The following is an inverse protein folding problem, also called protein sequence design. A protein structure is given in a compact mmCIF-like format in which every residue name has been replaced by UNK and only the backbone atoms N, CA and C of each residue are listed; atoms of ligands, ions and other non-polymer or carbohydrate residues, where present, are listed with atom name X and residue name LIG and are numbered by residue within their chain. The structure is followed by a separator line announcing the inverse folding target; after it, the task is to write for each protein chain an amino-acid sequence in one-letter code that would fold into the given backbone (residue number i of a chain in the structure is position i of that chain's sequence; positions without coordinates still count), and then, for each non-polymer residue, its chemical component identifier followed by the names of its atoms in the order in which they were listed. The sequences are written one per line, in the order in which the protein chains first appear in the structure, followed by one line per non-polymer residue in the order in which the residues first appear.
data_IF_560974162288
#
_entry.id   IF_560974162288
#
_cell.length_a   1.000
_cell.length_b   1.000
_cell.length_c   1.000
_cell.angle_alpha   90.00
_cell.angle_beta   90.00
_cell.angle_gamma   90.00
#
_symmetry.space_group_name_H-M   'P 1'
#
loop_
_entity.id
_entity.type
_entity.pdbx_description
1 polymer ?
#
# COMPACT_ATOMS: atom_id res chain seq x y z
N UNK A 1 26.96 22.15 5.28
CA UNK A 1 27.27 22.20 4.03
C UNK A 1 28.75 21.23 3.85
N UNK A 2 28.70 19.98 3.09
CA UNK A 2 30.32 19.78 3.96
C UNK A 2 31.29 19.36 2.88
N UNK A 3 30.76 19.92 1.37
CA UNK A 3 31.86 20.72 0.66
C UNK A 3 32.54 21.89 1.10
N UNK A 4 31.60 23.52 1.79
CA UNK A 4 32.50 24.15 1.79
C UNK A 4 32.90 23.73 3.82
N UNK A 5 32.73 22.99 4.69
CA UNK A 5 33.40 22.30 5.60
C UNK A 5 34.90 22.20 4.96
N UNK A 6 34.53 21.23 3.66
CA UNK A 6 35.80 20.96 3.01
C UNK A 6 36.96 21.95 2.79
N UNK A 7 36.32 22.71 2.20
CA UNK A 7 37.02 23.97 1.57
C UNK A 7 38.01 24.50 2.81
N UNK A 8 36.80 24.82 3.70
CA UNK A 8 37.07 25.52 4.66
C UNK A 8 38.46 24.89 5.41
N UNK A 9 38.45 23.49 5.64
CA UNK A 9 39.17 22.77 6.65
C UNK A 9 40.63 22.43 5.95
N UNK A 10 40.17 22.89 4.47
CA UNK A 10 41.86 22.71 3.43
C UNK A 10 42.76 24.52 3.40
N UNK A 11 41.61 25.54 3.36
CA UNK A 11 42.24 26.85 3.29
C UNK A 11 42.96 26.95 4.70
N UNK A 12 42.44 25.97 5.90
CA UNK A 12 42.96 26.35 7.46
C UNK A 12 44.30 25.33 7.35
N UNK A 13 44.78 24.17 6.85
CA UNK A 13 45.96 23.06 6.72
C UNK A 13 45.30 22.46 7.53
N UNK A 14 44.33 22.32 8.05
CA UNK A 14 43.78 21.43 9.04
C UNK A 14 43.28 19.64 8.18
N UNK A 15 44.56 18.70 8.15
CA UNK A 15 44.73 17.49 7.57
C UNK A 15 43.70 16.62 8.11
N UNK A 16 43.33 16.64 9.48
CA UNK A 16 42.66 15.32 10.23
C UNK A 16 41.21 16.00 10.08
N UNK A 17 40.60 17.23 10.03
CA UNK A 17 39.26 17.61 9.44
C UNK A 17 38.82 17.32 8.07
N UNK A 18 39.91 17.80 7.51
CA UNK A 18 39.74 17.51 5.84
C UNK A 18 39.62 15.93 5.70
N UNK A 19 40.44 14.83 5.85
CA UNK A 19 39.94 13.76 6.10
C UNK A 19 38.70 13.29 6.66
N UNK A 20 38.45 13.66 7.70
CA UNK A 20 37.04 13.70 8.65
C UNK A 20 36.06 13.72 7.54
N UNK A 21 35.73 14.95 6.55
CA UNK A 21 34.81 15.75 6.27
C UNK A 21 34.89 14.94 4.54
N UNK A 22 35.78 14.30 4.39
CA UNK A 22 36.43 13.33 2.81
C UNK A 22 35.16 12.07 3.39
N UNK A 23 35.48 11.19 4.49
CA UNK A 23 35.31 10.17 4.56
C UNK A 23 33.36 10.15 5.13
N UNK A 24 33.03 11.73 5.62
CA UNK A 24 31.70 11.65 5.14
C UNK A 24 30.83 11.93 3.98
N UNK A 25 32.03 12.65 3.07
CA UNK A 25 30.84 12.94 1.52
C UNK A 25 31.24 11.31 0.92
N UNK A 26 32.15 10.65 0.99
CA UNK A 26 32.61 9.12 0.47
C UNK A 26 31.58 8.23 1.10
N UNK A 27 30.97 8.96 2.13
CA UNK A 27 29.92 7.52 2.65
C UNK A 27 28.68 8.16 3.17
N UNK A 28 28.47 9.44 2.14
CA UNK A 28 27.09 9.95 2.06
C UNK A 28 25.74 9.08 1.82
N UNK A 29 25.45 8.80 2.89
CA UNK A 29 23.71 8.33 2.45
C UNK A 29 22.90 8.61 2.05
N UNK A 30 22.84 8.59 0.19
CA UNK A 30 21.55 9.07 -0.29
C UNK A 30 19.60 9.09 0.15
N UNK A 31 19.68 10.23 0.12
CA UNK A 31 17.84 10.12 0.20
C UNK A 31 17.07 9.36 -0.82
N UNK A 32 17.94 8.88 -1.83
CA UNK A 32 16.99 7.90 -3.45
C UNK A 32 16.78 6.72 -2.13
N UNK A 33 15.13 6.11 -1.89
CA UNK A 33 15.15 5.01 -1.75
C UNK A 33 14.35 4.40 -2.70
N UNK A 34 14.01 3.00 -3.32
CA UNK A 34 12.79 2.32 -3.50
C UNK A 34 11.61 2.52 -3.45
N UNK A 35 10.58 2.69 -4.78
CA UNK A 35 9.28 2.90 -4.55
C UNK A 35 8.48 2.26 -4.70
N UNK A 36 7.41 1.31 -4.14
CA UNK A 36 6.41 0.91 -4.80
C UNK A 36 5.11 2.15 -5.70
N UNK A 37 5.13 1.75 -7.05
CA UNK A 37 3.99 2.58 -7.92
C UNK A 37 2.97 1.64 -7.68
N UNK A 38 1.89 2.46 -7.64
CA UNK A 38 0.68 1.39 -7.31
C UNK A 38 0.04 2.10 -9.28
N UNK A 39 -0.27 1.22 -9.93
CA UNK A 39 -0.90 1.63 -11.38
C UNK A 39 -2.07 1.31 -11.79
N UNK A 40 -2.61 0.67 -10.16
CA UNK A 40 -4.56 0.59 -10.38
C UNK A 40 -4.37 -0.63 -11.32
N UNK A 41 -5.60 -0.90 -12.02
CA UNK A 41 -5.69 -2.07 -13.18
C UNK A 41 -4.67 -1.64 -14.26
N UNK A 42 -4.09 -1.01 -14.27
CA UNK A 42 -2.67 -0.51 -15.65
C UNK A 42 -4.19 0.18 -16.61
N UNK A 43 -4.66 0.93 -15.89
CA UNK A 43 -5.48 2.03 -16.88
C UNK A 43 -6.52 1.83 -18.42
N UNK A 44 -6.57 0.25 -18.48
CA UNK A 44 -6.93 0.51 -19.72
C UNK A 44 -6.41 -1.01 -20.26
N UNK A 45 -6.17 -1.50 -21.25
CA UNK A 45 -5.89 -2.77 -22.07
C UNK A 45 -4.04 -3.11 -21.69
N UNK A 46 -3.85 -3.98 -22.31
CA UNK A 46 -2.11 -4.93 -21.94
C UNK A 46 -1.31 -3.70 -22.25
N UNK A 47 -2.10 -2.92 -23.40
CA UNK A 47 -1.05 -1.93 -24.42
C UNK A 47 -0.97 -0.76 -23.29
N UNK A 48 -1.75 -0.07 -22.56
CA UNK A 48 -2.22 0.88 -21.90
C UNK A 48 -1.20 0.60 -20.82
N UNK A 49 -1.57 -0.65 -20.12
CA UNK A 49 -0.87 -1.15 -18.22
C UNK A 49 0.79 -1.00 -18.92
N UNK A 50 1.43 -1.71 -20.26
CA UNK A 50 3.08 -1.25 -20.76
C UNK A 50 3.01 0.11 -20.67
N UNK A 51 2.42 0.76 -21.31
CA UNK A 51 2.89 2.60 -21.54
C UNK A 51 2.79 2.81 -20.25
N UNK A 52 2.04 2.67 -19.58
CA UNK A 52 2.13 3.51 -18.04
C UNK A 52 3.22 2.80 -17.32
N UNK A 53 3.36 1.52 -17.05
CA UNK A 53 4.46 1.26 -16.38
C UNK A 53 5.95 1.76 -17.13
N UNK A 54 5.73 1.46 -18.44
CA UNK A 54 7.00 2.47 -19.04
C UNK A 54 7.36 3.69 -18.57
N UNK A 55 6.32 4.66 -18.36
CA UNK A 55 6.59 5.83 -17.35
C UNK A 55 7.24 6.38 -16.44
N UNK A 56 6.64 5.05 -15.53
CA UNK A 56 6.76 4.97 -14.64
C UNK A 56 8.54 4.56 -13.96
N UNK A 57 8.49 3.47 -14.42
CA UNK A 57 10.25 3.49 -14.76
C UNK A 57 11.18 4.35 -15.16
N UNK A 58 10.67 5.04 -16.33
CA UNK A 58 11.17 6.04 -16.79
C UNK A 58 11.73 6.84 -15.56
N UNK A 59 10.74 7.50 -14.53
CA UNK A 59 10.63 8.11 -13.42
C UNK A 59 11.19 7.63 -12.29
N UNK A 60 11.67 6.40 -12.52
CA UNK A 60 12.52 6.05 -11.20
C UNK A 60 11.99 5.03 -10.36
N UNK A 61 10.93 4.30 -10.41
CA UNK A 61 10.32 3.37 -9.83
C UNK A 61 10.99 2.16 -10.66
N UNK A 62 11.11 1.19 -9.40
CA UNK A 62 12.16 0.01 -9.08
C UNK A 62 10.96 -0.74 -8.94
N UNK A 63 9.88 -0.70 -8.47
CA UNK A 63 8.70 -1.77 -8.53
C UNK A 63 7.29 -1.27 -8.62
N UNK A 64 6.43 -2.10 -9.60
CA UNK A 64 5.37 -2.00 -10.06
C UNK A 64 3.90 -2.53 -9.56
N UNK A 65 3.30 -1.64 -8.48
CA UNK A 65 1.84 -2.56 -8.18
C UNK A 65 0.62 -2.64 -9.04
N UNK A 66 0.23 -3.84 -9.33
CA UNK A 66 -1.03 -3.81 -10.64
C UNK A 66 -2.29 -4.88 -9.62
N UNK A 67 -3.59 -4.60 -9.74
CA UNK A 67 -4.87 -5.45 -9.60
C UNK A 67 -5.53 -5.91 -10.58
N UNK A 68 -5.84 -6.98 -10.24
CA UNK A 68 -6.85 -7.98 -10.95
C UNK A 68 -8.56 -7.36 -10.97
N UNK A 69 -8.50 -6.11 -10.75
CA UNK A 69 -9.74 -5.43 -10.97
C UNK A 69 -10.10 -5.05 -12.34
N UNK A 70 -11.51 -4.78 -12.76
CA UNK A 70 -12.02 -4.20 -13.78
C UNK A 70 -11.46 -2.27 -14.23
N UNK A 71 -10.84 -1.88 -14.93
CA UNK A 71 -10.22 -0.76 -14.67
C UNK A 71 -11.36 0.29 -15.30
N UNK A 72 -12.62 0.19 -15.60
CA UNK A 72 -13.85 1.38 -15.57
C UNK A 72 -15.04 1.15 -15.11
N UNK A 73 -14.57 -0.01 -14.13
CA UNK A 73 -15.85 -0.70 -12.76
C UNK A 73 -15.09 -0.47 -11.49
N UNK A 74 -13.46 -0.07 -11.61
CA UNK A 74 -12.71 0.20 -10.28
C UNK A 74 -13.50 0.73 -9.06
N UNK A 75 -13.52 -0.05 -8.12
CA UNK A 75 -13.50 0.56 -6.39
C UNK A 75 -12.31 0.40 -5.84
N UNK A 76 -12.83 0.96 -4.25
CA UNK A 76 -11.40 0.84 -3.75
C UNK A 76 -11.64 -0.12 -2.79
N UNK A 77 -10.41 -0.69 -2.93
CA UNK A 77 -10.68 -2.50 -1.90
C UNK A 77 -11.73 -2.71 -1.02
N UNK A 78 -11.53 -1.57 -0.35
CA UNK A 78 -12.53 -2.05 0.96
C UNK A 78 -13.94 -1.75 0.71
N UNK A 79 -14.64 -1.44 -0.68
CA UNK A 79 -16.18 -1.07 -1.11
C UNK A 79 -17.14 -2.25 -1.42
N UNK A 80 -18.08 -2.46 -1.41
CA UNK A 80 -18.76 -3.64 -2.15
C UNK A 80 -19.09 -3.25 -3.31
N UNK A 81 -18.84 -4.99 -4.20
CA UNK A 81 -19.07 -4.32 -5.80
C UNK A 81 -18.31 -4.66 -6.79
N UNK A 82 -17.09 -4.77 -6.39
CA UNK A 82 -15.69 -5.29 -6.39
C UNK A 82 -15.78 -5.88 -8.17
N UNK A 83 -15.41 -5.69 -8.98
CA UNK A 83 -15.62 -7.02 -10.39
C UNK A 83 -13.93 -6.96 -10.59
N UNK A 84 -13.86 -8.56 -10.79
CA UNK A 84 -12.26 -8.97 -11.25
C UNK A 84 -12.48 -9.17 -12.49
N UNK A 85 -11.63 -9.54 -13.31
CA UNK A 85 -11.31 -9.69 -14.46
C UNK A 85 -10.91 -11.44 -14.62
N UNK A 86 -10.85 -12.02 -15.43
CA UNK A 86 -10.37 -13.27 -15.76
C UNK A 86 -9.01 -13.89 -15.60
N UNK A 87 -8.22 -14.58 -15.03
CA UNK A 87 -6.90 -14.89 -14.80
C UNK A 87 -6.11 -14.54 -15.64
N UNK A 88 -5.91 -14.92 -17.18
CA UNK A 88 -5.55 -15.12 -17.90
C UNK A 88 -5.44 -13.50 -18.75
N UNK A 89 -6.01 -12.57 -18.72
CA UNK A 89 -6.20 -11.63 -18.92
C UNK A 89 -5.57 -10.48 -17.98
N UNK A 90 -5.21 -10.83 -16.66
CA UNK A 90 -4.51 -10.51 -15.91
C UNK A 90 -2.75 -10.96 -15.73
N UNK A 91 -3.04 -11.91 -16.22
CA UNK A 91 -1.44 -12.58 -16.17
C UNK A 91 -1.09 -11.68 -17.42
N UNK A 92 -1.51 -11.49 -18.58
CA UNK A 92 -0.95 -10.81 -19.48
C UNK A 92 -0.60 -9.22 -19.14
N UNK A 93 -1.18 -8.36 -18.18
CA UNK A 93 -1.09 -7.71 -17.86
C UNK A 93 0.06 -7.31 -16.95
N UNK A 94 0.61 -8.37 -16.40
CA UNK A 94 1.69 -8.94 -15.48
C UNK A 94 2.85 -8.94 -16.35
N UNK A 95 2.71 -9.76 -17.31
CA UNK A 95 3.50 -9.55 -18.41
C UNK A 95 3.92 -8.73 -19.31
N UNK A 96 2.97 -7.62 -19.72
CA UNK A 96 3.18 -6.12 -20.10
C UNK A 96 3.79 -5.12 -19.13
N UNK A 97 3.81 -5.41 -17.73
CA UNK A 97 4.71 -4.79 -16.51
C UNK A 97 6.34 -5.34 -16.51
N UNK A 98 6.40 -6.60 -17.11
CA UNK A 98 7.66 -7.44 -17.00
C UNK A 98 8.21 -7.09 -18.50
N UNK A 99 7.54 -6.64 -19.16
CA UNK A 99 8.15 -5.84 -20.64
C UNK A 99 9.08 -4.74 -20.49
N UNK A 100 7.98 -3.87 -20.42
CA UNK A 100 8.35 -2.93 -19.72
C UNK A 100 9.95 -3.19 -18.86
N UNK A 101 9.51 -3.39 -18.01
CA UNK A 101 11.28 -3.48 -17.29
C UNK A 101 12.25 -4.10 -18.18
N UNK A 102 12.40 -5.26 -18.90
CA UNK A 102 12.96 -5.57 -20.05
C UNK A 102 13.62 -4.74 -20.92
N UNK A 103 12.49 -3.97 -21.62
CA UNK A 103 12.93 -2.80 -22.38
C UNK A 103 13.75 -2.21 -21.94
N UNK A 104 13.63 -1.37 -20.82
CA UNK A 104 14.30 -0.21 -20.24
C UNK A 104 15.76 -0.51 -19.24
N UNK A 105 15.92 -2.27 -19.70
CA UNK A 105 17.32 -2.57 -19.22
C UNK A 105 17.06 -2.52 -17.58
N UNK A 106 15.49 -2.90 -16.97
CA UNK A 106 15.83 -2.86 -15.55
C UNK A 106 15.21 -4.39 -15.23
N UNK A 107 16.69 -5.14 -15.20
CA UNK A 107 16.08 -6.97 -14.89
C UNK A 107 15.85 -7.14 -14.03
N UNK A 108 16.32 -6.14 -12.64
CA UNK A 108 16.09 -6.68 -10.76
C UNK A 108 14.47 -5.63 -10.79
N UNK A 109 13.58 -5.27 -11.84
CA UNK A 109 12.08 -4.73 -11.57
C UNK A 109 11.23 -5.32 -10.72
N UNK A 110 10.69 -5.64 -9.80
CA UNK A 110 9.56 -5.97 -8.78
C UNK A 110 8.31 -5.77 -9.39
N UNK A 111 7.54 -6.70 -9.52
CA UNK A 111 6.13 -6.92 -9.84
C UNK A 111 5.30 -7.04 -8.26
N UNK A 112 4.40 -6.39 -7.62
CA UNK A 112 3.81 -6.19 -6.79
C UNK A 112 2.16 -7.15 -7.40
N UNK A 113 1.77 -7.94 -7.34
CA UNK A 113 0.28 -8.56 -8.37
C UNK A 113 -0.57 -8.77 -6.93
N UNK A 114 -1.76 -7.45 -6.79
CA UNK A 114 -2.80 -7.45 -6.06
C UNK A 114 -4.11 -8.20 -6.68
N UNK A 115 -4.39 -9.40 -5.58
CA UNK A 115 -6.13 -9.54 -5.64
C UNK A 115 -6.90 -8.85 -4.78
N UNK A 116 -8.28 -8.78 -5.67
CA UNK A 116 -9.40 -8.36 -4.88
C UNK A 116 -10.26 -8.99 -4.42
N UNK A 117 -10.13 -10.72 -4.94
CA UNK A 117 -11.09 -11.90 -5.17
C UNK A 117 -11.92 -11.76 -3.81
N UNK A 118 -11.48 -11.39 -2.71
CA UNK A 118 -11.65 -11.77 -1.26
C UNK A 118 -13.13 -11.27 -1.01
N UNK A 119 -13.04 -9.89 -1.54
CA UNK A 119 -14.19 -8.68 -1.58
C UNK A 119 -14.91 -8.59 -2.60
N UNK A 120 -14.61 -9.27 -3.81
CA UNK A 120 -15.18 -9.35 -5.09
C UNK A 120 -16.07 -10.71 -5.44
N UNK A 121 -17.43 -10.45 -5.20
CA UNK A 121 -18.63 -11.02 -5.65
C UNK A 121 -18.80 -10.98 -7.40
N UNK A 122 -18.24 -10.36 -8.02
CA UNK A 122 -18.27 -10.06 -9.39
C UNK A 122 -17.45 -10.36 -10.52
N UNK A 123 -18.02 -10.50 -11.43
CA UNK A 123 -16.52 -10.60 -12.92
C UNK A 123 -17.13 -10.01 -14.01
N UNK A 124 -16.64 -9.39 -15.06
CA UNK A 124 -17.14 -8.60 -16.40
C UNK A 124 -17.32 -9.81 -17.25
N UNK A 125 -16.37 -10.94 -17.39
CA UNK A 125 -15.97 -11.56 -18.48
C UNK A 125 -16.17 -13.18 -17.99
N UNK A 126 -16.64 -14.21 -18.66
CA UNK A 126 -16.76 -15.37 -18.19
C UNK A 126 -15.95 -16.00 -20.05
N UNK A 127 -14.59 -16.57 -19.12
CA UNK A 127 -13.33 -16.61 -20.14
C UNK A 127 -13.28 -17.72 -20.51
N UNK A 128 -12.81 -18.69 -21.89
CA UNK A 128 -12.98 -19.34 -22.49
C UNK A 128 -11.78 -20.55 -22.55
N UNK A 129 -12.52 -21.56 -21.48
CA UNK A 129 -11.55 -23.11 -21.14
C UNK A 129 -11.53 -23.87 -22.58
N UNK A 130 -10.37 -24.03 -23.17
CA UNK A 130 -9.67 -24.84 -24.13
C UNK A 130 -9.29 -26.31 -23.54
N UNK A 131 -9.32 -26.73 -22.11
CA UNK A 131 -9.33 -28.23 -21.40
C UNK A 131 -9.83 -27.83 -20.02
N UNK A 132 -9.36 -29.22 -19.74
CA UNK A 132 -10.00 -29.22 -18.28
C UNK A 132 -8.57 -28.79 -17.39
N UNK A 133 -8.95 -27.98 -16.40
CA UNK A 133 -7.45 -27.22 -15.49
C UNK A 133 -6.92 -26.05 -15.75
N UNK A 134 -7.58 -25.76 -16.95
CA UNK A 134 -6.76 -24.47 -17.34
C UNK A 134 -6.90 -23.27 -16.66
N UNK A 135 -6.71 -22.08 -16.55
CA UNK A 135 -6.99 -20.92 -15.55
C UNK A 135 -8.20 -20.46 -16.23
N UNK A 136 -9.02 -20.31 -17.53
CA UNK A 136 -10.46 -19.90 -17.69
C UNK A 136 -11.40 -21.70 -16.94
N UNK A 137 -11.54 -22.73 -17.12
CA UNK A 137 -11.97 -23.19 -16.50
C UNK A 137 -11.96 -23.56 -14.89
N UNK A 138 -10.73 -23.46 -14.16
CA UNK A 138 -10.88 -23.08 -12.34
C UNK A 138 -10.77 -21.62 -12.61
N UNK A 139 -11.26 -20.89 -12.95
CA UNK A 139 -12.32 -19.29 -12.95
C UNK A 139 -13.55 -19.90 -12.84
N UNK A 140 -14.27 -20.29 -14.57
CA UNK A 140 -15.68 -20.56 -14.48
C UNK A 140 -16.23 -21.45 -13.03
N UNK A 141 -15.59 -22.48 -12.64
CA UNK A 141 -15.85 -23.33 -11.21
C UNK A 141 -16.64 -22.20 -10.22
N UNK A 142 -16.28 -20.71 -10.39
CA UNK A 142 -16.64 -20.20 -9.30
C UNK A 142 -17.74 -19.49 -9.41
N UNK A 143 -18.31 -19.57 -10.64
CA UNK A 143 -19.88 -18.77 -11.30
C UNK A 143 -21.27 -19.46 -10.60
N UNK A 144 -21.54 -18.81 -9.57
CA UNK A 144 -22.89 -18.46 -9.62
C UNK A 144 -23.97 -18.86 -10.48
N UNK A 145 -24.62 -20.72 -10.81
CA UNK A 145 -25.10 -21.05 -12.26
C UNK A 145 -26.42 -21.61 -11.22
N UNK A 146 -27.49 -21.48 -12.24
CA UNK A 146 -29.05 -22.20 -12.10
C UNK A 146 -28.72 -23.38 -13.24
N UNK A 147 -29.25 -24.09 -12.66
CA UNK A 147 -29.85 -25.65 -13.56
C UNK A 147 -30.44 -25.12 -14.22
N UNK A 148 -30.20 -25.48 -15.30
CA UNK A 148 -32.26 -25.03 -16.77
C UNK A 148 -32.54 -26.74 -16.67
N UNK A 149 -34.08 -26.56 -16.04
CA UNK A 149 -35.30 -27.23 -16.39
C UNK A 149 -36.44 -26.96 -16.82
N UNK A 150 -37.17 -27.99 -17.05
CA UNK A 150 -38.34 -27.67 -17.73
C UNK A 150 -39.44 -25.97 -16.51
N UNK A 151 -38.91 -25.77 -15.10
CA UNK A 151 -39.21 -24.90 -14.68
C UNK A 151 -38.10 -23.95 -14.38
N UNK A 152 -37.18 -23.82 -15.05
CA UNK A 152 -36.30 -22.73 -15.43
C UNK A 152 -35.62 -23.06 -17.07
N UNK A 153 -36.61 -22.94 -17.66
CA UNK A 153 -36.08 -23.11 -18.87
C UNK A 153 -35.05 -21.61 -19.15
N UNK A 154 -34.38 -21.56 -20.83
CA UNK A 154 -33.19 -20.71 -21.26
C UNK A 154 -34.26 -20.07 -21.43
N UNK A 155 -34.19 -18.42 -21.65
CA UNK A 155 -35.07 -17.38 -21.92
C UNK A 155 -34.52 -16.62 -23.31
N UNK A 156 -35.18 -16.08 -24.04
CA UNK A 156 -34.72 -15.26 -25.32
C UNK A 156 -33.10 -14.14 -25.03
N UNK A 157 -32.23 -13.68 -25.20
CA UNK A 157 -31.49 -13.08 -24.85
C UNK A 157 -30.23 -13.75 -23.28
N UNK A 158 -30.65 -14.79 -22.69
CA UNK A 158 -30.15 -15.62 -22.05
C UNK A 158 -28.97 -16.52 -22.51
N UNK A 159 -27.86 -16.56 -21.53
CA UNK A 159 -26.55 -17.03 -22.07
C UNK A 159 -26.91 -17.83 -20.81
N UNK A 160 -26.53 -19.28 -21.33
CA UNK A 160 -25.65 -20.93 -21.28
C UNK A 160 -24.17 -21.41 -20.93
N UNK A 161 -23.96 -22.27 -20.46
CA UNK A 161 -22.36 -22.65 -20.90
C UNK A 161 -22.94 -24.59 -20.07
N UNK A 162 -21.54 -24.71 -20.23
CA UNK A 162 -21.67 -26.07 -19.66
C UNK A 162 -20.43 -25.96 -18.69
N UNK A 163 -20.95 -27.08 -17.48
CA UNK A 163 -20.09 -26.49 -16.25
C UNK A 163 -20.72 -28.37 -15.71
N UNK A 164 -19.69 -29.13 -15.44
CA UNK A 164 -19.60 -30.50 -14.73
C UNK A 164 -20.80 -31.18 -15.24
N UNK A 165 -21.11 -31.34 -16.29
CA UNK A 165 -21.78 -32.49 -17.71
C UNK A 165 -22.84 -32.16 -18.11
N UNK A 166 -23.32 -30.20 -17.21
CA UNK A 166 -24.55 -30.00 -17.02
C UNK A 166 -24.62 -28.67 -17.96
N UNK A 167 -25.88 -28.51 -19.01
CA UNK A 167 -26.33 -26.74 -19.26
C UNK A 167 -26.97 -25.93 -17.75
N UNK A 168 -26.22 -24.87 -17.88
CA UNK A 168 -26.47 -24.01 -16.63
C UNK A 168 -26.23 -22.54 -17.40
N UNK A 169 -27.24 -21.84 -16.35
CA UNK A 169 -27.68 -20.18 -16.74
C UNK A 169 -26.07 -19.74 -15.51
N UNK A 170 -25.71 -19.24 -15.80
CA UNK A 170 -24.75 -18.31 -14.88
C UNK A 170 -25.48 -17.04 -14.59
N UNK A 171 -25.56 -16.77 -13.10
CA UNK A 171 -25.99 -15.87 -12.44
C UNK A 171 -25.65 -14.90 -13.31
N UNK A 172 -26.43 -13.48 -14.08
CA UNK A 172 -26.00 -12.59 -14.55
C UNK A 172 -27.13 -11.24 -14.09
N UNK A 173 -26.04 -10.26 -13.34
CA UNK A 173 -27.19 -9.21 -13.08
C UNK A 173 -27.60 -8.31 -14.11
N UNK A 174 -28.46 -6.84 -14.01
CA UNK A 174 -29.29 -6.39 -14.64
C UNK A 174 -28.15 -5.32 -15.60
N UNK A 175 -26.83 -5.09 -14.73
CA UNK A 175 -25.85 -4.37 -15.55
C UNK A 175 -24.72 -4.86 -16.67
N UNK A 176 -25.54 -6.83 -16.61
CA UNK A 176 -24.68 -7.08 -17.67
C UNK A 176 -23.47 -8.37 -16.50
N UNK A 177 -23.16 -7.61 -15.52
CA UNK A 177 -22.05 -8.97 -14.74
C UNK A 177 -22.50 -9.79 -14.43
N UNK A 178 -21.29 -10.75 -14.11
CA UNK A 178 -21.78 -12.22 -13.63
C UNK A 178 -21.90 -12.66 -12.22
N UNK A 179 -22.41 -12.60 -11.36
CA UNK A 179 -21.92 -13.46 -9.84
C UNK A 179 -21.28 -14.55 -9.47
N UNK A 180 -20.05 -14.78 -9.19
CA UNK A 180 -19.45 -16.00 -8.09
C UNK A 180 -20.59 -16.56 -7.27
N UNK A 181 -20.44 -17.59 -6.81
CA UNK A 181 -20.68 -18.18 -5.53
C UNK A 181 -20.41 -18.05 -4.37
N UNK A 182 -21.10 -17.32 -3.43
CA UNK A 182 -20.96 -17.02 -2.06
C UNK A 182 -20.14 -17.75 -1.27
N UNK A 183 -18.86 -17.19 -0.80
CA UNK A 183 -17.83 -17.50 0.10
C UNK A 183 -16.82 -18.42 -0.36
N UNK A 184 -16.59 -17.84 -1.78
CA UNK A 184 -15.62 -18.31 -2.20
C UNK A 184 -14.50 -17.45 -2.49
N UNK A 185 -14.30 -16.60 -1.79
CA UNK A 185 -13.16 -15.63 -2.19
C UNK A 185 -11.79 -15.99 -1.34
N UNK A 186 -11.70 -16.71 -0.48
CA UNK A 186 -10.68 -17.31 -0.19
C UNK A 186 -9.99 -18.13 -1.17
N UNK A 187 -10.85 -19.17 -1.30
CA UNK A 187 -9.80 -19.76 -2.13
C UNK A 187 -9.48 -19.10 -3.61
N UNK A 188 -10.56 -18.30 -4.63
CA UNK A 188 -9.94 -17.51 -5.45
C UNK A 188 -8.94 -17.18 -5.16
N UNK A 189 -8.65 -15.89 -4.30
CA UNK A 189 -7.39 -15.68 -3.60
C UNK A 189 -6.32 -16.32 -3.73
N UNK A 190 -6.16 -17.80 -2.89
CA UNK A 190 -5.20 -18.81 -3.56
C UNK A 190 -5.37 -18.52 -4.73
N UNK A 191 -5.56 -18.84 -5.32
CA UNK A 191 -5.72 -19.62 -6.53
C UNK A 191 -5.00 -18.63 -7.66
N UNK A 192 -5.50 -16.70 -7.65
CA UNK A 192 -5.28 -15.74 -8.25
C UNK A 192 -3.78 -15.97 -8.13
N UNK A 193 -3.32 -15.64 -6.50
CA UNK A 193 -2.16 -15.58 -6.26
C UNK A 193 -1.15 -16.56 -6.69
N UNK A 194 -1.31 -17.89 -6.68
CA UNK A 194 -0.32 -18.85 -7.48
C UNK A 194 -0.65 -18.43 -8.73
N UNK A 195 -1.59 -18.51 -9.68
CA UNK A 195 -1.66 -18.10 -10.91
C UNK A 195 -0.32 -16.91 -11.77
N UNK A 196 -0.38 -15.94 -10.07
CA UNK A 196 0.36 -14.37 -10.56
C UNK A 196 1.40 -15.02 -10.62
N UNK A 197 2.20 -15.32 -9.36
CA UNK A 197 3.38 -16.42 -9.09
C UNK A 197 4.07 -17.33 -10.29
N UNK A 198 3.01 -18.46 -11.09
CA UNK A 198 3.74 -18.97 -11.43
C UNK A 198 3.29 -19.26 -13.14
N UNK A 199 2.69 -18.11 -13.58
CA UNK A 199 1.76 -18.12 -14.83
C UNK A 199 2.52 -16.65 -15.21
N UNK A 200 2.13 -15.85 -13.93
CA UNK A 200 1.95 -14.00 -14.40
C UNK A 200 3.49 -13.67 -14.06
N UNK A 201 4.65 -14.20 -13.53
CA UNK A 201 6.16 -13.76 -12.92
C UNK A 201 6.04 -13.13 -11.97
N UNK A 202 5.20 -12.36 -11.46
CA UNK A 202 5.07 -11.55 -9.84
C UNK A 202 5.98 -11.75 -8.86
N UNK A 203 6.14 -11.15 -8.32
CA UNK A 203 7.41 -11.30 -7.49
C UNK A 203 6.80 -10.96 -5.98
N UNK A 204 5.99 -10.29 -6.05
CA UNK A 204 5.43 -10.26 -4.12
C UNK A 204 3.79 -10.59 -4.60
N UNK A 205 3.35 -10.82 -3.83
CA UNK A 205 1.81 -10.25 -3.52
C UNK A 205 1.35 -9.22 -2.80
N UNK A 206 0.03 -9.06 -3.55
CA UNK A 206 -1.11 -8.31 -2.36
C UNK A 206 -2.60 -8.84 -2.36
N UNK A 207 -2.70 -8.81 -0.81
CA UNK A 207 -4.01 -9.55 -0.91
C UNK A 207 -4.91 -8.59 0.08
N UNK A 208 -5.79 -8.02 -0.77
CA UNK A 208 -6.59 -6.89 -0.51
C UNK A 208 -7.79 -7.49 1.05
N UNK A 209 -7.62 -7.03 1.69
CA UNK A 209 -8.67 -7.81 3.27
C UNK A 209 -9.29 -6.80 3.48
N UNK A 210 -10.74 -7.33 4.68
CA UNK A 210 -11.60 -6.02 4.75
C UNK A 210 -11.15 -5.67 6.11
N UNK A 211 -10.17 -6.95 6.77
CA UNK A 211 -9.89 -6.31 8.61
C UNK A 211 -8.57 -6.50 8.62
N UNK A 212 -8.06 -6.07 9.59
CA UNK A 212 -6.24 -6.74 10.16
C UNK A 212 -6.67 -7.81 10.69
N UNK A 213 -6.74 -8.76 10.13
CA UNK A 213 -6.94 -10.04 10.97
C UNK A 213 -5.11 -10.67 10.43
N UNK A 214 -4.22 -11.38 11.23
CA UNK A 214 -3.25 -12.38 11.20
C UNK A 214 -3.58 -13.88 10.97
N UNK A 215 -4.49 -13.72 11.29
CA UNK A 215 -4.78 -15.63 11.30
C UNK A 215 -4.80 -15.82 10.31
N UNK A 216 -6.34 -14.89 10.04
CA UNK A 216 -6.90 -15.12 8.49
C UNK A 216 -5.59 -15.19 7.42
N UNK A 217 -4.93 -13.85 7.25
CA UNK A 217 -3.75 -13.42 6.08
C UNK A 217 -2.86 -14.55 6.63
N UNK A 218 -2.15 -15.20 7.78
CA UNK A 218 -1.95 -16.49 7.90
C UNK A 218 -2.23 -18.02 6.95
N UNK A 219 -3.79 -17.89 7.27
CA UNK A 219 -4.51 -19.42 6.47
C UNK A 219 -4.00 -19.26 4.99
N UNK A 220 -4.60 -18.06 4.29
CA UNK A 220 -4.27 -17.99 3.54
C UNK A 220 -2.83 -18.09 2.64
N UNK A 221 -2.14 -17.55 3.14
CA UNK A 221 -0.68 -17.75 2.72
C UNK A 221 0.06 -18.88 2.52
N UNK A 222 -0.47 -19.70 3.86
CA UNK A 222 0.04 -21.61 3.66
C UNK A 222 -1.01 -21.94 2.97
N UNK A 223 -1.48 -22.07 2.69
CA UNK A 223 -2.15 -22.48 1.56
C UNK A 223 -1.39 -22.06 -0.03
N UNK A 224 -0.97 -20.98 0.04
CA UNK A 224 -0.41 -20.76 -1.07
C UNK A 224 1.39 -20.93 -1.26
N UNK A 225 2.05 -21.08 0.14
CA UNK A 225 2.91 -21.68 0.10
C UNK A 225 3.08 -23.23 0.16
N UNK A 226 2.08 -24.01 -0.29
CA UNK A 226 1.88 -25.49 0.05
C UNK A 226 2.06 -25.49 -1.69
N UNK A 227 2.53 -24.43 -2.46
CA UNK A 227 1.80 -24.87 -3.84
C UNK A 227 3.41 -23.64 -4.56
N UNK A 228 3.97 -22.53 -3.85
CA UNK A 228 5.03 -21.93 -4.11
C UNK A 228 5.83 -21.37 -2.76
N UNK A 229 6.42 -22.29 -2.13
CA UNK A 229 6.84 -22.06 -1.06
C UNK A 229 7.61 -20.79 -0.51
N UNK A 230 8.23 -19.93 -1.38
CA UNK A 230 8.81 -18.82 -1.28
C UNK A 230 8.31 -17.48 -1.44
N UNK A 231 6.56 -17.61 -1.65
CA UNK A 231 5.72 -16.86 -2.20
C UNK A 231 5.53 -15.46 -0.34
N UNK A 232 5.48 -14.62 -1.12
CA UNK A 232 6.12 -13.12 0.00
C UNK A 232 4.64 -11.84 -0.32
N UNK A 233 4.62 -11.52 0.60
CA UNK A 233 3.89 -10.38 0.21
C UNK A 233 3.65 -8.92 0.82
N UNK A 234 3.31 -8.05 0.31
CA UNK A 234 3.08 -6.78 0.65
C UNK A 234 1.93 -6.58 1.22
N UNK A 235 1.79 -6.10 2.13
CA UNK A 235 0.57 -5.96 3.35
C UNK A 235 0.07 -3.97 3.38
N UNK A 236 -1.02 -4.09 3.09
CA UNK A 236 -1.79 -2.85 3.12
C UNK A 236 -2.23 -2.71 4.92
N UNK A 237 -1.70 -2.14 5.63
CA UNK A 237 -2.35 -1.69 7.31
C UNK A 237 -3.02 -0.40 6.89
N UNK A 238 -4.41 -0.68 6.48
CA UNK A 238 -5.45 0.11 5.88
C UNK A 238 -5.70 1.25 6.71
N UNK A 239 -5.46 1.98 6.51
CA UNK A 239 -6.35 3.57 7.26
C UNK A 239 -7.83 3.36 7.44
N UNK A 240 -8.39 2.64 6.48
CA UNK A 240 -9.68 2.06 6.31
C UNK A 240 -10.39 1.46 7.39
N UNK A 241 -9.72 0.21 8.23
CA UNK A 241 -10.00 -0.45 9.31
C UNK A 241 -9.87 0.80 10.63
N UNK A 242 -10.98 -0.14 11.21
CA UNK A 242 -11.43 0.90 12.68
C UNK A 242 -10.10 -0.54 13.32
N UNK A 243 -9.00 0.38 13.37
CA UNK A 243 -7.99 -0.86 14.27
C UNK A 243 -8.21 -0.72 15.91
N UNK A 244 -8.37 -0.29 16.74
CA UNK A 244 -8.94 -0.25 18.08
C UNK A 244 -10.13 -1.42 18.03
N UNK A 245 -11.22 -0.83 17.02
CA UNK A 245 -12.49 -2.02 17.20
C UNK A 245 -12.09 -3.15 16.97
N UNK A 246 -11.24 -3.34 15.23
CA UNK A 246 -11.34 -4.84 14.82
C UNK A 246 -10.30 -5.30 15.91
N UNK A 247 -9.19 -5.26 16.44
CA UNK A 247 -7.85 -5.50 17.45
C UNK A 247 -9.18 -5.89 19.03
N UNK A 248 -10.09 -4.71 19.13
CA UNK A 248 -10.58 -4.96 20.69
C UNK A 248 -11.64 -6.30 20.62
N UNK A 249 -12.14 -6.37 19.29
CA UNK A 249 -12.99 -7.70 18.88
C UNK A 249 -12.57 -9.16 18.90
N UNK A 250 -11.33 -8.48 18.19
CA UNK A 250 -10.69 -10.14 18.35
C UNK A 250 -10.00 -10.57 19.99
N UNK A 251 -9.20 -9.52 20.45
CA UNK A 251 -9.21 -9.75 21.69
C UNK A 251 -10.34 -10.25 22.31
N UNK A 252 -11.30 -9.88 22.40
CA UNK A 252 -12.49 -10.18 23.27
C UNK A 252 -13.25 -11.52 22.81
N UNK A 253 -13.34 -11.67 21.38
CA UNK A 253 -13.65 -13.09 20.89
C UNK A 253 -12.49 -14.21 21.63
N UNK A 254 -11.37 -13.99 21.51
CA UNK A 254 -10.06 -15.22 21.81
C UNK A 254 -10.33 -15.10 22.92
N UNK A 255 -10.23 -14.27 24.37
CA UNK A 255 -10.15 -14.29 25.64
C UNK A 255 -11.63 -15.41 25.92
N UNK A 256 -13.03 -15.11 25.08
CA UNK A 256 -14.27 -16.04 25.64
C UNK A 256 -14.49 -17.06 25.32
N UNK A 257 -13.26 -17.47 24.06
CA UNK A 257 -13.21 -19.13 23.18
C UNK A 257 -12.07 -19.40 24.20
N UNK A 258 -10.97 -19.43 24.82
CA UNK A 258 -10.00 -19.45 25.77
C UNK A 258 -10.57 -19.50 27.33
N UNK A 259 -11.96 -19.17 27.77
CA UNK A 259 -12.97 -19.39 28.79
C UNK A 259 -12.02 -18.31 29.65
N UNK A 260 -11.38 -17.25 29.19
CA UNK A 260 -10.76 -16.31 30.22
C UNK A 260 -11.83 -14.65 30.60
N UNK A 261 -13.08 -14.58 29.85
CA UNK A 261 -13.93 -14.13 30.26
C UNK A 261 -14.97 -14.70 29.42
N UNK A 262 -16.81 -14.23 30.29
CA UNK A 262 -17.82 -14.61 29.64
C UNK A 262 -18.23 -13.39 28.64
N UNK A 263 -19.10 -13.62 27.82
CA UNK A 263 -20.05 -12.71 26.89
C UNK A 263 -20.33 -11.16 27.25
N UNK A 264 -20.60 -11.38 28.51
CA UNK A 264 -21.15 -10.29 29.25
C UNK A 264 -20.49 -9.11 29.54
N UNK A 265 -19.10 -9.82 29.66
CA UNK A 265 -17.83 -8.97 30.68
C UNK A 265 -17.82 -7.23 29.81
N UNK A 266 -17.27 -7.49 28.38
CA UNK A 266 -17.51 -6.69 27.68
C UNK A 266 -18.56 -6.47 26.57
N UNK A 267 -18.55 -5.24 26.15
CA UNK A 267 -19.86 -5.12 25.02
C UNK A 267 -19.17 -5.53 23.69
N UNK A 268 -20.09 -5.68 23.01
CA UNK A 268 -19.73 -5.81 21.25
C UNK A 268 -19.98 -4.63 20.56
N UNK A 269 -19.02 -4.66 19.79
CA UNK A 269 -19.44 -3.47 18.20
C UNK A 269 -18.78 -2.21 19.27
N UNK A 270 -19.46 -0.88 18.57
CA UNK A 270 -18.75 0.29 18.27
C UNK A 270 -18.73 0.41 19.85
N UNK A 271 -19.49 0.19 21.20
CA UNK A 271 -18.85 0.35 22.22
C UNK A 271 -17.73 -0.25 22.47
N UNK A 272 -16.92 -1.07 22.34
CA UNK A 272 -15.63 -1.49 22.28
C UNK A 272 -14.38 -0.28 22.56
N UNK A 273 -15.52 0.77 21.14
CA UNK A 273 -13.81 1.72 21.18
C UNK A 273 -13.90 3.09 22.24
N UNK A 274 -15.10 2.62 23.43
CA UNK A 274 -14.88 3.45 24.25
C UNK A 274 -13.66 3.72 25.13
N UNK A 275 -13.23 5.00 25.31
CA UNK A 275 -12.14 5.43 26.41
C UNK A 275 -12.07 4.60 27.32
N UNK A 276 -13.19 4.20 28.24
CA UNK A 276 -12.92 3.66 29.50
C UNK A 276 -12.21 1.93 29.42
N UNK A 277 -12.13 2.01 28.34
CA UNK A 277 -11.46 0.53 28.05
C UNK A 277 -9.70 0.38 27.83
N UNK A 278 -9.62 2.26 28.11
CA UNK A 278 -8.20 2.28 27.42
C UNK A 278 -6.96 1.92 28.63
N UNK A 279 -7.21 1.69 29.92
CA UNK A 279 -6.45 1.20 30.77
C UNK A 279 -7.20 -0.19 31.17
N UNK A 280 -8.12 -0.38 30.71
CA UNK A 280 -8.48 -2.18 31.44
C UNK A 280 -7.39 -3.38 30.69
N UNK A 281 -7.44 -4.47 30.75
CA UNK A 281 -6.63 -5.36 30.44
C UNK A 281 -6.83 -5.91 29.21
N UNK A 282 -8.11 -5.72 28.27
CA UNK A 282 -8.40 -5.26 26.96
C UNK A 282 -8.19 -4.34 25.95
N UNK A 283 -7.95 -3.28 26.86
CA UNK A 283 -7.54 -2.15 26.19
C UNK A 283 -5.50 -2.23 26.24
N UNK A 284 -5.20 -2.99 27.50
CA UNK A 284 -3.73 -3.17 27.33
C UNK A 284 -3.63 -4.08 26.21
N UNK A 285 -3.77 -5.48 26.39
CA UNK A 285 -3.94 -6.22 25.30
C UNK A 285 -3.69 -5.99 23.78
N UNK A 286 -5.06 -5.55 24.03
CA UNK A 286 -5.18 -4.67 22.23
C UNK A 286 -3.86 -3.81 22.01
N UNK A 287 -3.54 -3.12 22.98
CA UNK A 287 -2.30 -2.39 22.66
C UNK A 287 -1.08 -2.89 22.37
N UNK A 288 -0.59 -4.10 23.24
CA UNK A 288 -0.02 -4.96 22.60
C UNK A 288 0.43 -5.35 21.35
N UNK A 289 -1.22 -6.10 21.13
CA UNK A 289 -1.29 -6.86 19.73
C UNK A 289 -0.70 -5.93 18.60
N UNK A 290 -1.37 -4.47 18.57
CA UNK A 290 -1.55 -3.53 17.93
C UNK A 290 0.07 -2.99 17.51
N UNK A 291 0.93 -2.95 18.90
CA UNK A 291 2.44 -2.96 18.42
C UNK A 291 3.35 -4.27 17.97
N UNK A 292 2.91 -5.46 18.20
CA UNK A 292 3.10 -6.44 17.10
C UNK A 292 2.46 -6.40 16.03
N UNK A 293 1.84 -6.23 15.65
CA UNK A 293 1.15 -6.51 14.50
C UNK A 293 1.89 -7.31 13.37
N UNK A 294 2.47 -5.69 13.15
CA UNK A 294 3.54 -6.15 11.71
C UNK A 294 4.81 -7.29 12.07
N UNK A 295 5.15 -7.36 13.18
CA UNK A 295 6.03 -8.43 13.68
C UNK A 295 5.27 -9.52 12.90
N UNK A 296 4.21 -10.27 13.60
CA UNK A 296 3.04 -11.15 13.72
C UNK A 296 3.06 -11.29 12.51
N UNK A 297 2.95 -10.54 11.74
CA UNK A 297 2.24 -10.38 9.64
C UNK A 297 3.52 -11.20 9.08
N UNK A 298 4.62 -10.50 9.26
CA UNK A 298 5.74 -10.96 8.50
C UNK A 298 6.09 -12.43 9.54
N UNK A 299 6.18 -12.71 10.83
CA UNK A 299 6.49 -13.73 10.86
C UNK A 299 5.27 -15.25 10.39
N UNK A 300 3.96 -14.99 10.57
CA UNK A 300 2.90 -15.69 10.03
C UNK A 300 2.48 -16.05 8.70
N UNK A 301 2.50 -14.92 8.45
CA UNK A 301 2.28 -14.71 6.66
C UNK A 301 3.05 -14.26 5.95
N UNK A 302 4.43 -14.06 6.24
CA UNK A 302 5.68 -13.69 5.26
C UNK A 302 5.49 -12.46 4.29
N UNK A 303 4.85 -11.65 5.19
CA UNK A 303 4.70 -10.17 4.77
C UNK A 303 6.25 -9.64 4.69
N UNK A 304 6.69 -9.15 3.34
CA UNK A 304 8.03 -8.64 3.80
C UNK A 304 7.88 -7.26 3.62
N UNK A 305 6.86 -6.47 3.35
CA UNK A 305 6.66 -5.18 2.93
C UNK A 305 5.27 -4.80 3.49
N UNK A 306 5.43 -3.86 4.59
CA UNK A 306 4.38 -3.06 5.09
C UNK A 306 4.15 -1.53 4.61
N UNK A 307 3.18 -1.27 4.52
CA UNK A 307 2.42 0.07 3.94
C UNK A 307 1.54 0.55 4.78
N UNK A 308 1.19 2.03 4.67
CA UNK A 308 -0.28 2.51 4.76
C UNK A 308 -0.46 3.33 4.06
N UNK A 309 -1.56 2.74 3.12
CA UNK A 309 -1.78 3.63 2.24
C UNK A 309 -1.27 5.24 2.01
N UNK A 310 -2.32 5.37 2.89
CA UNK A 310 -2.65 7.19 2.46
C UNK A 310 -2.56 7.96 3.90
N UNK A 311 -1.10 7.27 4.77
CA UNK A 311 -1.17 8.34 6.54
C UNK A 311 -0.88 9.38 6.42
N UNK A 312 -0.56 10.11 4.39
CA UNK A 312 -0.21 11.57 4.70
C UNK A 312 -1.13 12.08 4.62
N UNK A 313 -2.23 11.57 3.90
CA UNK A 313 -3.44 12.16 3.78
C UNK A 313 -4.28 12.79 5.00
N UNK A 314 -4.23 12.05 6.00
CA UNK A 314 -4.73 11.78 7.46
C UNK A 314 -3.41 13.02 7.80
N UNK A 315 -2.95 12.96 8.21
CA UNK A 315 -2.02 13.89 8.88
C UNK A 315 -2.03 14.90 8.01
N UNK A 316 -1.93 15.23 6.99
CA UNK A 316 -2.10 16.90 6.68
C UNK A 316 -3.05 17.28 6.84
N UNK A 317 -4.73 16.39 6.92
CA UNK A 317 -5.66 17.16 6.83
C UNK A 317 -6.05 17.33 8.47
N UNK A 318 -5.81 16.46 9.28
CA UNK A 318 -6.10 16.50 11.17
C UNK A 318 -4.99 17.17 11.69
N UNK A 319 -3.72 17.94 11.13
CA UNK A 319 -2.69 19.07 11.19
C UNK A 319 -3.17 20.46 11.03
N UNK A 320 -3.77 20.63 9.74
CA UNK A 320 -4.29 21.73 9.53
C UNK A 320 -5.93 22.00 10.35
N UNK A 321 -6.03 21.44 10.11
CA UNK A 321 -7.81 21.33 11.10
C UNK A 321 -7.22 21.46 12.52
N UNK A 322 -6.14 21.21 13.28
CA UNK A 322 -5.75 21.21 14.73
C UNK A 322 -5.41 22.86 14.66
N UNK A 323 -4.27 23.32 13.62
CA UNK A 323 -3.65 24.53 13.22
C UNK A 323 -4.43 25.18 13.34
N UNK A 324 -5.59 25.12 12.25
CA UNK A 324 -6.36 26.29 12.30
C UNK A 324 -7.26 27.06 13.10
N UNK A 325 -7.90 25.80 13.84
CA UNK A 325 -8.53 26.05 15.18
C UNK A 325 -7.83 26.55 16.26
N UNK A 326 -6.56 26.53 16.13
CA UNK A 326 -5.78 27.16 17.59
C UNK A 326 -5.59 28.46 16.91
N UNK A 327 -5.20 28.51 15.34
CA UNK A 327 -4.72 29.98 15.15
C UNK A 327 -5.69 31.04 14.99
N UNK A 328 -7.14 30.56 14.44
CA UNK A 328 -8.24 31.72 14.51
C UNK A 328 -8.77 31.71 15.59
N UNK A 329 -8.87 30.54 16.76
CA UNK A 329 -9.19 30.91 17.57
C UNK A 329 -8.30 31.50 18.46
N UNK A 330 -8.43 31.11 19.77
CA UNK A 330 -7.71 31.85 21.31
C UNK A 330 -6.62 32.31 21.25
N UNK A 331 -5.96 31.04 20.70
CA UNK A 331 -4.27 30.32 20.79
C UNK A 331 -3.49 31.61 19.84
N UNK A 332 -4.00 31.83 18.78
CA UNK A 332 -3.45 32.73 18.02
C UNK A 332 -1.91 32.04 17.03
N UNK A 333 -1.10 33.11 17.34
CA UNK A 333 0.37 32.66 16.82
C UNK A 333 0.46 31.66 17.62
N UNK A 334 0.29 31.27 19.36
CA UNK A 334 0.44 30.50 19.88
C UNK A 334 0.67 28.96 19.34
N UNK A 335 -0.44 28.95 18.79
CA UNK A 335 -1.55 27.39 17.78
C UNK A 335 0.32 27.14 16.81
N UNK A 336 0.58 28.12 16.07
CA UNK A 336 1.75 27.55 15.54
C UNK A 336 3.01 27.28 16.19
N UNK A 337 3.26 28.26 17.32
CA UNK A 337 4.80 28.25 18.01
C UNK A 337 4.73 26.99 18.75
N UNK A 338 3.88 26.42 19.49
CA UNK A 338 3.51 25.11 20.19
C UNK A 338 3.31 24.40 19.27
N UNK A 339 2.57 24.26 18.02
CA UNK A 339 2.40 23.23 17.67
C UNK A 339 3.52 22.56 16.66
N UNK A 340 4.29 24.03 15.89
CA UNK A 340 5.20 23.31 14.79
C UNK A 340 6.75 24.20 15.66
N UNK A 341 6.56 25.22 15.44
CA UNK A 341 8.23 25.95 15.38
C UNK A 341 9.09 25.43 16.86
N UNK A 342 8.29 25.03 17.98
CA UNK A 342 9.05 24.19 19.26
C UNK A 342 9.46 22.93 19.26
N UNK A 343 8.11 22.30 18.56
CA UNK A 343 8.41 20.99 18.22
C UNK A 343 9.20 20.22 17.08
N UNK A 344 9.45 21.25 15.82
CA UNK A 344 10.81 21.07 14.95
C UNK A 344 11.91 21.64 15.53
N UNK A 345 12.08 22.59 16.56
CA UNK A 345 13.35 22.63 17.18
C UNK A 345 13.84 21.72 18.26
N UNK A 346 12.91 21.22 19.34
CA UNK A 346 13.00 20.30 19.58
C UNK A 346 13.59 19.01 19.51
N UNK A 347 12.94 18.71 18.47
CA UNK A 347 12.78 17.37 18.07
C UNK A 347 14.16 17.30 16.71
N UNK A 348 14.69 18.06 16.02
CA UNK A 348 15.92 18.38 15.40
C UNK A 348 15.17 18.25 13.84
N UNK A 349 14.14 18.92 13.92
CA UNK A 349 13.64 18.57 12.39
C UNK A 349 13.98 19.81 11.65
N UNK A 350 14.75 19.52 9.99
CA UNK A 350 15.49 20.34 9.47
C UNK A 350 14.43 21.36 8.93
N UNK A 351 13.32 21.04 8.69
CA UNK A 351 11.91 22.14 8.06
C UNK A 351 12.29 22.83 8.74
N UNK A 352 12.80 23.56 9.88
CA UNK A 352 12.53 25.07 10.71
C UNK A 352 13.10 25.85 9.63
N UNK A 353 14.55 25.35 9.19
CA UNK A 353 15.21 25.58 8.14
C UNK A 353 14.54 25.77 6.83
N UNK A 354 13.71 26.01 6.55
CA UNK A 354 12.92 26.46 5.45
C UNK A 354 13.49 26.30 3.91
N UNK A 355 14.27 26.95 4.38
CA UNK A 355 14.98 27.68 3.21
C UNK A 355 16.41 27.05 2.42
N UNK A 356 17.11 26.35 3.62
CA UNK A 356 18.26 25.38 3.00
C UNK A 356 17.61 24.15 2.97
N UNK A 357 16.50 23.36 3.43
CA UNK A 357 15.43 22.77 2.86
C UNK A 357 15.46 22.57 1.88
N UNK A 358 14.69 23.58 1.44
CA UNK A 358 14.27 24.45 -0.25
C UNK A 358 15.67 24.08 -1.29
N UNK A 359 16.59 23.99 -0.69
CA UNK A 359 17.92 24.27 -2.14
C UNK A 359 18.51 25.58 -2.05
N UNK A 360 18.12 26.27 -1.29
CA UNK A 360 18.56 27.98 -1.17
C UNK A 360 20.02 28.16 -1.42
N UNK A 361 20.71 27.73 -0.60
CA UNK A 361 21.97 27.52 -0.44
C UNK A 361 22.62 26.91 -2.05
N UNK A 362 22.31 25.54 -2.06
CA UNK A 362 22.90 25.51 -3.18
C UNK A 362 22.88 26.47 -4.35
N UNK A 363 21.44 27.10 -4.80
CA UNK A 363 21.32 28.35 -5.61
C UNK A 363 22.35 29.17 -5.64
N UNK A 364 22.82 29.51 -3.69
CA UNK A 364 23.84 30.61 -3.65
C UNK A 364 24.72 30.12 -4.08
N UNK A 365 25.30 29.14 -3.79
CA UNK A 365 26.63 28.03 -4.12
C UNK A 365 27.43 27.92 -5.52
N UNK A 366 25.89 27.91 -6.29
CA UNK A 366 25.93 27.89 -7.42
C UNK A 366 26.25 29.15 -8.18
N UNK A 367 25.55 30.19 -7.76
CA UNK A 367 25.69 31.70 -8.58
C UNK A 367 27.20 32.05 -8.08
N UNK A 368 27.89 31.65 -6.82
CA UNK A 368 29.31 32.36 -6.64
C UNK A 368 30.49 31.33 -7.97
N UNK A 369 30.23 30.04 -7.77
CA UNK A 369 30.98 29.58 -8.86
C UNK A 369 31.15 29.95 -10.39
N UNK A 370 29.61 30.16 -10.52
CA UNK A 370 29.40 31.04 -12.15
C UNK A 370 30.00 33.07 -12.07
N UNK A 371 29.14 33.19 -10.97
CA UNK A 371 29.47 35.09 -10.70
C UNK A 371 30.59 35.97 -9.84
N UNK A 372 31.46 34.84 -9.17
CA UNK A 372 32.63 35.40 -8.49
C UNK A 372 32.00 36.30 -7.95
N UNK A 373 32.80 37.19 -7.57
CA UNK A 373 32.33 38.82 -6.72
C UNK A 373 31.01 39.31 -7.13
N UNK A 374 30.67 39.16 -8.43
CA UNK A 374 29.10 39.47 -8.81
C UNK A 374 28.12 38.64 -8.81
N UNK A 375 28.21 37.70 -8.20
CA UNK A 375 27.27 37.04 -7.34
C UNK A 375 26.36 37.76 -6.10
N UNK A 376 24.92 37.77 -6.68
CA UNK A 376 23.90 38.30 -5.81
C UNK A 376 23.00 37.08 -4.79
N UNK A 377 23.81 37.20 -3.60
CA UNK A 377 23.38 36.07 -2.98
C UNK A 377 21.99 36.29 -1.82
N UNK A 378 20.97 35.29 -1.70
CA UNK A 378 20.04 35.15 -0.75
C UNK A 378 20.69 35.14 0.59
N UNK A 379 21.91 34.87 1.03
CA UNK A 379 22.47 34.39 2.78
C UNK A 379 22.79 36.32 2.78
N UNK A 380 22.73 36.48 4.09
CA UNK A 380 23.71 38.19 4.74
C UNK A 380 23.25 37.68 5.97
N UNK A 381 24.34 39.12 6.65
CA UNK A 381 24.11 39.31 7.71
C UNK A 381 22.24 39.02 8.61
N UNK A 382 21.08 39.54 8.10
CA UNK A 382 19.94 39.75 8.25
C UNK A 382 19.47 38.75 7.74
N UNK A 383 19.83 37.47 7.60
CA UNK A 383 19.16 36.58 7.35
C UNK A 383 18.47 35.99 8.45
N UNK A 384 17.10 35.41 8.36
CA UNK A 384 16.33 34.70 8.73
C UNK A 384 16.85 33.47 9.26
N UNK A 385 17.27 32.61 8.66
CA UNK A 385 17.97 31.14 9.14
C UNK A 385 19.16 31.54 10.72
N UNK A 386 19.26 32.86 10.29
CA UNK A 386 20.11 33.27 11.72
C UNK A 386 19.49 33.39 13.28
N UNK A 387 18.44 33.08 13.12
CA UNK A 387 17.76 33.19 14.15
C UNK A 387 17.49 31.22 14.60
N UNK A 388 17.99 30.73 13.55
CA UNK A 388 18.16 29.01 14.46
C UNK A 388 19.38 28.58 14.02
N UNK A 389 20.32 29.44 14.68
CA UNK A 389 21.65 28.71 13.88
C UNK A 389 22.36 28.37 15.38
N UNK A 390 21.65 28.58 16.27
CA UNK A 390 22.13 28.44 17.78
C UNK A 390 21.16 27.57 18.74
N UNK A 391 20.12 26.92 18.04
CA UNK A 391 18.90 26.24 18.87
C UNK A 391 19.11 24.87 18.86
N UNK A 392 19.80 24.63 19.82
CA UNK A 392 20.03 22.68 19.92
C UNK A 392 19.25 22.21 21.18
#
# INVERSE_FOLDING_TARGET
DLFKELKAAKDEGNEVETQKIIDQIDNFESNVVPIIADIDAGFGNVHATYLLSKKLIEAGACCIQIENQVSDAKQCGHQDGKVTVPREDFVEKLRAVRMAFEELGVEDGVIVARTDSLGAGLTQKIPVSTGEGDLASEYIKWLETEEITDANPLSDGEIAIQKDGKIVKPVRLPNGLYKFQANTGVDRVVEDCIANLTEGGADLLWIETATPDVDAIGAMVDRIRAVVPNAKLTYNNSPSFNWTLNLRGQVREDWISEGKISEDEYPEGLELMSARFDDTELGQETNNRLRNFQHDIATKAGVFHNLITLPTFHMTAKFMDDLSRGYFGDDKMMAYVNTIQREEIRNSVSAVKHQHEVGSDIGDSFKEMVGGERALKAGGHKNTMNQFSNVA
#
